data_IF_831520418343
#
_entry.id   IF_831520418343
#
_cell.length_a   1.000
_cell.length_b   1.000
_cell.length_c   1.000
_cell.angle_alpha   90.00
_cell.angle_beta   90.00
_cell.angle_gamma   90.00
#
_symmetry.space_group_name_H-M   'P 1'
#
loop_
_entity.id
_entity.type
_entity.pdbx_description
1 polymer ?
#
# COMPACT_ATOMS: atom_id res chain seq x y z
N UNK A 1 -7.33 -33.85 -23.60
CA UNK A 1 -7.57 -32.75 -23.75
C UNK A 1 -6.11 -32.09 -23.20
N UNK A 2 -6.21 -30.57 -24.77
CA UNK A 2 -5.03 -30.04 -24.75
C UNK A 2 -5.50 -28.90 -24.28
N UNK A 3 -4.16 -28.39 -23.27
CA UNK A 3 -4.86 -27.06 -22.59
C UNK A 3 -2.97 -26.51 -22.57
N UNK A 4 -3.03 -24.76 -23.16
CA UNK A 4 -2.03 -24.11 -22.50
C UNK A 4 -1.72 -23.90 -21.62
N UNK A 5 -0.25 -24.00 -21.12
CA UNK A 5 0.04 -23.68 -19.82
C UNK A 5 1.39 -23.04 -19.97
N UNK A 6 1.16 -21.40 -19.24
CA UNK A 6 2.67 -20.71 -19.10
C UNK A 6 3.65 -21.27 -18.22
N UNK A 7 4.51 -21.87 -19.00
CA UNK A 7 6.18 -22.72 -18.65
C UNK A 7 6.65 -21.20 -18.22
N UNK A 8 7.36 -21.28 -17.21
CA UNK A 8 8.40 -20.59 -17.32
C UNK A 8 10.20 -21.49 -17.10
N UNK A 9 10.72 -20.90 -18.25
CA UNK A 9 11.91 -21.74 -18.80
C UNK A 9 12.72 -20.79 -18.88
N UNK A 10 14.41 -21.57 -18.21
CA UNK A 10 15.69 -20.61 -18.54
C UNK A 10 15.73 -21.20 -20.54
N UNK A 11 15.95 -19.64 -21.14
CA UNK A 11 16.31 -19.41 -22.22
C UNK A 11 17.18 -18.77 -22.79
N UNK A 12 18.22 -19.20 -23.80
CA UNK A 12 19.86 -18.24 -24.10
C UNK A 12 18.51 -16.98 -24.83
N UNK A 13 19.73 -15.86 -24.33
CA UNK A 13 19.86 -14.66 -24.72
C UNK A 13 20.36 -14.25 -26.31
N UNK A 14 19.06 -14.15 -27.11
CA UNK A 14 19.62 -14.02 -28.49
C UNK A 14 20.11 -12.02 -28.80
N UNK A 15 20.70 -12.26 -28.61
CA UNK A 15 21.31 -10.67 -29.07
C UNK A 15 22.63 -10.84 -30.20
N UNK A 16 22.74 -9.93 -30.68
CA UNK A 16 24.09 -9.85 -32.04
C UNK A 16 25.49 -9.60 -30.95
N UNK A 17 25.14 -8.68 -30.04
CA UNK A 17 26.47 -7.84 -29.08
C UNK A 17 26.91 -8.67 -27.98
N UNK A 18 27.96 -9.13 -27.84
CA UNK A 18 27.94 -9.88 -26.71
C UNK A 18 28.14 -8.92 -25.39
N UNK A 19 27.94 -8.08 -25.47
CA UNK A 19 27.50 -7.22 -24.29
C UNK A 19 26.53 -7.48 -23.92
N UNK A 20 25.53 -7.71 -24.98
CA UNK A 20 23.70 -7.77 -23.85
C UNK A 20 23.60 -9.20 -23.70
N UNK A 21 24.88 -10.24 -23.49
CA UNK A 21 24.61 -11.63 -23.74
C UNK A 21 24.95 -12.35 -22.08
N UNK A 22 24.46 -11.40 -21.27
CA UNK A 22 24.66 -11.60 -19.91
C UNK A 22 23.29 -10.77 -18.78
N UNK A 23 22.68 -11.79 -18.08
CA UNK A 23 22.20 -11.37 -17.12
C UNK A 23 22.25 -11.88 -16.01
N UNK A 24 21.65 -10.89 -14.49
CA UNK A 24 22.22 -11.75 -13.35
C UNK A 24 20.46 -12.43 -13.11
N UNK A 25 20.74 -13.64 -12.56
CA UNK A 25 19.32 -14.46 -13.03
C UNK A 25 19.53 -14.80 -11.36
N UNK A 26 18.36 -15.03 -10.75
CA UNK A 26 17.93 -15.62 -9.17
C UNK A 26 17.83 -17.13 -9.51
N UNK A 27 18.28 -17.97 -9.13
CA UNK A 27 17.73 -19.44 -9.24
C UNK A 27 16.49 -20.23 -8.29
N UNK A 28 16.58 -19.55 -7.55
CA UNK A 28 15.57 -19.20 -5.84
C UNK A 28 14.35 -18.79 -6.81
N UNK A 29 13.77 -17.81 -7.20
CA UNK A 29 13.03 -17.06 -7.36
C UNK A 29 12.49 -17.22 -8.66
N UNK A 30 13.42 -17.79 -9.63
CA UNK A 30 13.66 -17.41 -11.07
C UNK A 30 13.22 -16.40 -11.56
N UNK A 31 14.12 -15.54 -11.77
CA UNK A 31 13.58 -14.11 -11.38
C UNK A 31 14.81 -13.64 -12.59
N UNK A 32 14.48 -12.73 -13.48
CA UNK A 32 15.88 -12.08 -13.93
C UNK A 32 16.35 -10.59 -13.60
N UNK A 33 16.59 -10.55 -12.88
CA UNK A 33 17.65 -9.68 -11.36
C UNK A 33 17.42 -8.09 -12.26
N UNK A 34 18.81 -8.31 -13.21
CA UNK A 34 19.69 -7.50 -13.77
C UNK A 34 19.68 -8.31 -15.29
N UNK A 35 18.95 -7.55 -16.52
CA UNK A 35 18.69 -7.94 -17.46
C UNK A 35 19.69 -6.23 -17.99
N UNK A 36 20.81 -6.93 -19.55
CA UNK A 36 21.20 -5.60 -20.37
C UNK A 36 22.76 -4.88 -19.20
N UNK A 37 23.64 -4.95 -19.90
CA UNK A 37 25.08 -4.11 -19.52
C UNK A 37 25.63 -5.26 -18.46
N UNK A 38 25.78 -5.96 -18.18
CA UNK A 38 25.78 -6.69 -16.87
C UNK A 38 27.40 -7.26 -17.66
N UNK A 39 27.69 -7.18 -18.70
CA UNK A 39 29.04 -8.26 -19.08
C UNK A 39 30.35 -8.15 -18.72
N UNK A 40 30.85 -7.09 -18.02
CA UNK A 40 32.13 -6.91 -16.96
C UNK A 40 31.68 -7.34 -15.44
N UNK A 41 30.81 -8.14 -14.85
CA UNK A 41 30.60 -8.50 -14.01
C UNK A 41 30.70 -9.64 -13.68
N UNK A 42 31.86 -10.32 -13.50
CA UNK A 42 31.87 -12.01 -13.26
C UNK A 42 31.06 -12.63 -11.58
N UNK A 43 31.20 -11.25 -10.73
CA UNK A 43 30.64 -12.05 -9.58
C UNK A 43 29.36 -11.63 -9.25
N UNK A 44 28.11 -12.00 -9.20
CA UNK A 44 26.62 -11.58 -8.84
C UNK A 44 27.10 -10.66 -7.48
N UNK A 45 27.94 -10.61 -6.71
CA UNK A 45 28.05 -10.01 -5.39
C UNK A 45 28.26 -8.45 -5.70
N UNK A 46 28.75 -7.90 -7.28
CA UNK A 46 29.08 -6.78 -7.40
C UNK A 46 28.01 -6.23 -8.44
N UNK A 47 27.11 -7.04 -8.83
CA UNK A 47 25.79 -6.62 -10.02
C UNK A 47 25.29 -5.63 -9.21
N UNK A 48 24.94 -4.14 -9.68
CA UNK A 48 24.07 -2.73 -9.28
C UNK A 48 23.15 -3.08 -8.54
N UNK A 49 22.12 -4.19 -8.69
CA UNK A 49 21.18 -4.70 -7.97
C UNK A 49 21.33 -5.20 -6.70
N UNK A 50 22.86 -5.41 -6.08
CA UNK A 50 23.08 -6.27 -4.76
C UNK A 50 23.25 -4.65 -3.94
N UNK A 51 22.45 -5.18 -3.13
CA UNK A 51 22.93 -4.17 -1.73
C UNK A 51 23.23 -4.65 -0.24
N UNK A 52 24.38 -4.74 0.28
CA UNK A 52 24.68 -5.69 1.17
C UNK A 52 24.86 -7.37 1.14
N UNK A 53 25.15 -7.56 0.09
CA UNK A 53 25.28 -9.05 0.18
C UNK A 53 23.68 -9.67 -0.43
N UNK A 54 22.57 -8.69 -0.56
CA UNK A 54 21.15 -9.00 -1.08
C UNK A 54 20.87 -8.44 -2.64
N UNK A 55 20.13 -9.40 -3.32
CA UNK A 55 19.21 -8.45 -4.21
C UNK A 55 18.05 -7.94 -3.81
N UNK A 56 18.05 -6.24 -4.59
CA UNK A 56 17.09 -5.72 -4.61
C UNK A 56 16.22 -5.62 -5.17
N UNK A 57 15.93 -6.67 -6.33
CA UNK A 57 15.17 -6.87 -7.54
C UNK A 57 14.24 -8.32 -7.33
N UNK A 58 15.15 -8.91 -7.06
CA UNK A 58 14.17 -10.22 -6.94
C UNK A 58 12.98 -10.27 -5.63
N UNK A 59 11.84 -11.05 -5.78
CA UNK A 59 10.84 -11.34 -4.80
C UNK A 59 11.11 -11.80 -3.69
N UNK A 60 12.12 -12.70 -3.26
CA UNK A 60 12.42 -12.95 -2.28
C UNK A 60 13.86 -12.52 -1.51
N UNK A 61 14.49 -11.54 -2.24
CA UNK A 61 15.41 -10.64 -1.52
C UNK A 61 16.72 -11.44 -1.43
N UNK A 62 16.91 -12.22 -2.45
CA UNK A 62 17.83 -13.66 -2.15
C UNK A 62 19.16 -12.94 -2.00
N UNK A 63 20.01 -13.64 -1.23
CA UNK A 63 22.14 -13.48 -1.07
C UNK A 63 22.35 -13.61 -1.96
N UNK A 64 23.37 -13.12 -2.92
CA UNK A 64 24.08 -12.71 -4.50
C UNK A 64 25.14 -14.21 -4.16
N UNK A 65 24.51 -15.03 -3.53
CA UNK A 65 25.09 -16.87 -3.93
C UNK A 65 24.07 -17.25 -4.49
N UNK A 66 22.93 -16.83 -4.57
CA UNK A 66 21.46 -17.44 -5.01
C UNK A 66 21.43 -17.03 -6.71
N UNK A 67 22.20 -16.23 -7.33
CA UNK A 67 22.26 -15.70 -8.39
C UNK A 67 23.35 -16.25 -9.21
N UNK A 68 23.16 -16.05 -10.43
CA UNK A 68 24.39 -16.16 -11.46
C UNK A 68 24.09 -15.21 -12.55
N UNK A 69 25.39 -15.12 -13.28
CA UNK A 69 25.65 -14.48 -14.25
C UNK A 69 25.91 -15.18 -15.59
N UNK A 70 24.93 -14.89 -16.13
CA UNK A 70 25.01 -16.14 -17.68
C UNK A 70 24.15 -15.51 -18.44
N UNK A 71 24.57 -16.36 -20.17
CA UNK A 71 23.39 -16.34 -21.11
C UNK A 71 22.60 -16.44 -21.38
N UNK A 72 21.82 -16.56 -20.16
CA UNK A 72 20.04 -17.05 -20.39
C UNK A 72 19.67 -16.74 -19.42
N UNK A 73 18.27 -16.32 -19.70
CA UNK A 73 17.35 -15.47 -19.00
C UNK A 73 15.99 -16.75 -18.81
N UNK A 74 15.07 -16.36 -17.99
CA UNK A 74 13.99 -17.00 -17.46
C UNK A 74 12.73 -16.13 -18.62
N UNK A 75 12.21 -17.34 -19.30
CA UNK A 75 10.89 -16.72 -20.10
C UNK A 75 9.99 -17.55 -19.57
N UNK A 76 8.29 -16.74 -19.99
CA UNK A 76 7.26 -17.12 -19.79
C UNK A 76 7.20 -18.10 -21.07
N UNK A 77 6.64 -18.99 -21.67
CA UNK A 77 5.79 -19.67 -22.61
C UNK A 77 4.76 -20.40 -22.73
N UNK A 78 3.87 -20.26 -23.31
CA UNK A 78 2.66 -21.19 -23.49
C UNK A 78 2.77 -22.47 -23.80
N UNK A 79 3.20 -23.65 -23.52
CA UNK A 79 3.39 -25.23 -23.92
C UNK A 79 2.29 -25.47 -24.14
N UNK A 80 1.43 -26.63 -24.88
CA UNK A 80 0.77 -26.94 -25.37
C UNK A 80 0.65 -28.67 -24.26
N UNK A 81 0.13 -29.12 -23.62
CA UNK A 81 -0.11 -30.04 -22.56
C UNK A 81 -0.98 -31.11 -22.62
N UNK A 82 -1.13 -32.28 -22.93
CA UNK A 82 -2.16 -33.25 -23.07
C UNK A 82 -2.14 -33.90 -21.86
N UNK A 83 -3.59 -33.58 -21.06
CA UNK A 83 -4.10 -34.15 -19.88
C UNK A 83 -4.90 -35.00 -20.23
N UNK A 84 -4.86 -36.11 -19.52
CA UNK A 84 -6.15 -36.90 -18.79
C UNK A 84 -7.10 -36.25 -19.01
N UNK A 85 -8.25 -36.95 -18.62
CA UNK A 85 -9.63 -36.50 -18.45
C UNK A 85 -9.58 -36.43 -16.71
N UNK A 86 -9.46 -37.19 -16.06
CA UNK A 86 -9.46 -37.49 -14.91
C UNK A 86 -8.37 -36.60 -14.04
N UNK A 87 -7.74 -36.52 -14.43
CA UNK A 87 -6.59 -35.63 -13.60
C UNK A 87 -6.96 -33.85 -14.04
N UNK A 88 -7.48 -33.70 -15.43
CA UNK A 88 -7.83 -32.33 -15.40
C UNK A 88 -8.79 -32.29 -14.96
N UNK A 89 -10.00 -32.80 -14.18
CA UNK A 89 -11.05 -32.80 -13.43
C UNK A 89 -10.95 -32.39 -11.82
N UNK A 90 -9.73 -33.54 -11.44
CA UNK A 90 -9.66 -33.34 -10.18
C UNK A 90 -8.63 -32.18 -10.07
N UNK A 91 -7.80 -31.57 -10.97
CA UNK A 91 -7.33 -29.87 -11.10
C UNK A 91 -8.59 -28.65 -10.58
N UNK A 92 -8.96 -28.85 -11.69
CA UNK A 92 -10.44 -28.14 -11.64
C UNK A 92 -11.10 -27.86 -10.42
N UNK A 93 -11.69 -29.58 -10.18
CA UNK A 93 -12.43 -29.32 -8.44
C UNK A 93 -11.39 -28.37 -7.46
N UNK A 94 -10.05 -28.85 -7.87
CA UNK A 94 -9.36 -28.02 -6.49
C UNK A 94 -9.07 -26.61 -6.35
N UNK A 95 -9.24 -26.09 -8.28
CA UNK A 95 -8.99 -24.76 -8.17
C UNK A 95 -10.15 -24.02 -7.66
N UNK A 96 -11.77 -24.81 -7.63
CA UNK A 96 -12.85 -24.18 -7.66
C UNK A 96 -13.03 -24.36 -6.27
N UNK A 97 -12.49 -24.90 -5.26
CA UNK A 97 -12.50 -25.21 -3.86
C UNK A 97 -11.70 -23.86 -3.31
N UNK A 98 -10.55 -23.63 -3.81
CA UNK A 98 -9.65 -22.59 -3.54
C UNK A 98 -10.34 -21.43 -3.85
N UNK A 99 -10.93 -21.32 -5.29
CA UNK A 99 -11.55 -19.98 -5.31
C UNK A 99 -13.15 -19.93 -4.55
N UNK A 100 -13.91 -20.56 -4.03
CA UNK A 100 -14.93 -20.71 -3.14
C UNK A 100 -14.19 -20.21 -1.92
N UNK A 101 -12.85 -20.42 -1.22
CA UNK A 101 -11.98 -20.09 0.24
C UNK A 101 -11.83 -18.66 -0.33
N UNK A 102 -11.42 -18.07 -1.30
CA UNK A 102 -11.05 -17.20 -1.68
C UNK A 102 -12.17 -15.73 -1.87
N UNK A 103 -13.49 -16.45 -2.40
CA UNK A 103 -14.46 -15.67 -2.29
C UNK A 103 -15.04 -15.24 -1.06
N UNK A 104 -15.18 -16.38 -0.10
CA UNK A 104 -15.84 -16.08 1.40
C UNK A 104 -14.97 -15.10 1.88
N UNK A 105 -13.26 -15.11 1.43
CA UNK A 105 -12.83 -13.94 2.55
C UNK A 105 -12.96 -12.94 1.95
N UNK A 106 -13.13 -12.67 0.55
CA UNK A 106 -13.26 -11.07 -0.05
C UNK A 106 -14.64 -10.75 0.55
N UNK A 107 -15.97 -11.57 0.10
CA UNK A 107 -17.08 -11.54 1.41
C UNK A 107 -17.13 -11.14 2.54
N UNK A 108 -16.61 -11.18 3.52
CA UNK A 108 -16.24 -11.47 4.29
C UNK A 108 -15.43 -10.10 4.58
N UNK A 109 -14.10 -9.52 4.39
CA UNK A 109 -13.47 -8.51 3.55
C UNK A 109 -14.39 -7.01 3.45
N UNK A 110 -15.26 -7.18 2.61
CA UNK A 110 -16.06 -6.14 2.05
C UNK A 110 -17.06 -5.96 3.07
N UNK A 111 -17.77 -6.87 3.88
CA UNK A 111 -18.62 -6.11 4.79
C UNK A 111 -18.16 -6.10 5.93
N UNK A 112 -16.63 -6.35 6.51
CA UNK A 112 -15.78 -5.69 7.41
C UNK A 112 -15.76 -4.24 6.82
N UNK A 113 -15.65 -3.99 5.79
CA UNK A 113 -15.37 -2.44 5.32
C UNK A 113 -16.35 -2.37 5.03
N UNK A 114 -17.42 -2.08 5.06
CA UNK A 114 -19.04 -1.14 5.04
C UNK A 114 -19.62 -0.82 6.69
N UNK A 115 -19.04 -2.03 7.22
CA UNK A 115 -19.17 -1.88 8.83
C UNK A 115 -17.85 -0.80 9.34
N UNK A 116 -17.27 -1.00 9.21
CA UNK A 116 -16.46 0.41 9.43
C UNK A 116 -16.82 1.74 8.85
N UNK A 117 -16.99 2.20 7.63
CA UNK A 117 -17.99 3.13 6.87
C UNK A 117 -18.57 3.48 7.23
N UNK A 118 -19.61 2.36 7.61
CA UNK A 118 -21.00 2.89 8.66
C UNK A 118 -20.60 3.35 9.91
N UNK A 119 -19.52 3.00 10.81
CA UNK A 119 -19.32 3.42 12.10
C UNK A 119 -18.66 4.85 11.94
N UNK A 120 -17.89 4.54 10.90
CA UNK A 120 -17.13 5.94 10.74
C UNK A 120 -18.35 7.19 9.97
N UNK A 121 -19.42 7.10 9.41
CA UNK A 121 -20.17 8.07 8.97
C UNK A 121 -21.11 7.96 10.36
N UNK A 122 -21.36 7.34 11.45
CA UNK A 122 -22.36 7.46 12.54
C UNK A 122 -21.17 8.48 13.62
N UNK A 123 -20.10 8.01 14.26
CA UNK A 123 -18.85 9.00 14.62
C UNK A 123 -18.55 10.16 14.08
N UNK A 124 -18.88 10.54 12.67
CA UNK A 124 -18.48 12.17 12.43
C UNK A 124 -20.06 12.40 12.50
N UNK A 125 -21.27 12.14 12.34
CA UNK A 125 -21.99 12.34 12.58
C UNK A 125 -22.57 12.87 14.00
N UNK A 126 -22.47 12.11 15.01
CA UNK A 126 -21.88 12.57 16.87
C UNK A 126 -21.13 13.30 17.07
N UNK A 127 -19.65 13.20 16.40
CA UNK A 127 -19.22 14.64 16.53
C UNK A 127 -19.50 15.99 16.16
N UNK A 128 -20.02 16.03 15.11
CA UNK A 128 -20.21 16.79 14.28
C UNK A 128 -21.41 17.81 15.14
N UNK A 129 -22.52 17.21 16.09
CA UNK A 129 -23.77 17.11 16.57
C UNK A 129 -22.94 17.76 17.77
N UNK A 130 -22.15 17.23 18.57
CA UNK A 130 -21.61 17.53 20.18
C UNK A 130 -20.81 18.79 19.87
N UNK A 131 -19.74 18.99 18.79
CA UNK A 131 -19.55 20.18 18.73
C UNK A 131 -20.40 21.24 18.35
N UNK A 132 -21.13 20.99 17.73
CA UNK A 132 -22.72 22.21 17.01
C UNK A 132 -23.02 22.24 19.05
N UNK A 133 -23.93 21.18 19.62
CA UNK A 133 -24.20 21.73 20.81
C UNK A 133 -23.54 22.27 21.61
N UNK A 134 -22.11 22.31 22.08
CA UNK A 134 -21.13 22.60 22.80
C UNK A 134 -21.34 23.85 22.31
N UNK A 135 -21.15 24.43 21.32
CA UNK A 135 -20.64 25.81 20.45
C UNK A 135 -22.39 26.84 21.32
N UNK A 136 -23.28 26.15 21.32
CA UNK A 136 -24.42 26.88 22.07
C UNK A 136 -24.89 27.12 22.87
N UNK A 137 -24.17 26.14 23.85
CA UNK A 137 -24.26 26.40 25.16
C UNK A 137 -23.11 27.06 26.24
N UNK A 138 -21.77 27.30 25.19
CA UNK A 138 -21.25 27.54 26.00
C UNK A 138 -20.92 29.13 25.66
N UNK A 139 -20.77 30.03 26.48
CA UNK A 139 -20.97 31.24 26.52
C UNK A 139 -19.83 32.41 25.77
N UNK A 140 -18.86 31.59 25.78
CA UNK A 140 -17.43 31.97 24.87
C UNK A 140 -16.75 30.69 24.70
N UNK A 141 -16.62 29.91 23.19
CA UNK A 141 -15.97 28.49 23.39
C UNK A 141 -14.36 28.85 23.98
N UNK A 142 -14.21 27.91 24.71
CA UNK A 142 -13.06 27.45 25.19
C UNK A 142 -11.60 27.37 24.06
N UNK A 143 -11.42 28.47 23.37
CA UNK A 143 -11.21 28.68 22.04
C UNK A 143 -10.20 27.52 21.41
N UNK A 144 -9.40 27.73 22.08
CA UNK A 144 -7.92 27.21 21.66
C UNK A 144 -8.22 25.74 21.55
N UNK A 145 -8.41 24.91 22.52
CA UNK A 145 -8.82 23.30 22.59
C UNK A 145 -10.14 23.28 21.47
N UNK A 146 -10.88 23.84 21.53
CA UNK A 146 -11.95 23.70 20.01
C UNK A 146 -11.72 24.29 18.39
N UNK A 147 -10.35 24.78 18.37
CA UNK A 147 -9.96 25.71 17.47
C UNK A 147 -9.18 24.10 17.20
N UNK A 148 -8.59 23.50 17.65
CA UNK A 148 -7.35 22.35 17.57
C UNK A 148 -8.14 21.48 17.12
N UNK A 149 -9.16 20.65 17.25
CA UNK A 149 -10.20 19.68 16.71
C UNK A 149 -10.31 20.09 15.61
N UNK A 150 -11.11 21.47 15.30
CA UNK A 150 -12.25 21.90 13.90
C UNK A 150 -10.97 21.41 13.13
N UNK A 151 -9.27 22.19 13.65
CA UNK A 151 -8.43 21.68 12.36
C UNK A 151 -7.94 19.89 12.27
N UNK A 152 -8.47 19.08 13.00
CA UNK A 152 -8.36 18.00 12.66
C UNK A 152 -9.64 17.31 12.02
N UNK A 153 -11.14 18.02 12.57
CA UNK A 153 -12.47 17.53 12.03
C UNK A 153 -12.92 18.00 10.70
N UNK A 154 -12.78 19.11 10.28
CA UNK A 154 -13.17 19.52 8.83
C UNK A 154 -12.75 19.27 7.87
N UNK A 155 -11.57 18.70 7.87
CA UNK A 155 -10.52 17.51 6.34
C UNK A 155 -11.35 16.61 6.72
N UNK A 156 -11.69 15.78 7.47
CA UNK A 156 -12.60 14.66 7.75
C UNK A 156 -14.11 14.57 7.21
N UNK A 157 -14.51 15.26 7.03
CA UNK A 157 -16.47 16.04 7.01
C UNK A 157 -16.53 16.05 5.66
N UNK A 158 -14.98 17.59 4.88
CA UNK A 158 -14.93 17.31 3.49
C UNK A 158 -14.42 16.24 2.75
N UNK A 159 -13.89 14.86 3.17
CA UNK A 159 -13.73 13.97 2.39
C UNK A 159 -14.81 13.26 2.42
N UNK A 160 -16.01 13.09 3.67
CA UNK A 160 -17.01 12.51 3.66
C UNK A 160 -17.81 12.76 2.57
N UNK A 161 -17.77 13.97 1.77
CA UNK A 161 -18.54 14.93 1.36
C UNK A 161 -19.88 15.74 2.12
N UNK A 162 -19.99 15.47 3.04
CA UNK A 162 -20.72 16.89 4.08
C UNK A 162 -20.39 18.52 4.07
N UNK A 163 -20.40 18.65 2.72
CA UNK A 163 -19.93 20.17 2.34
C UNK A 163 -20.58 21.18 3.57
N UNK A 164 -21.74 21.10 3.49
CA UNK A 164 -22.70 22.07 4.67
C UNK A 164 -22.18 22.29 6.39
N UNK A 165 -21.81 20.61 6.59
CA UNK A 165 -21.14 20.85 7.71
C UNK A 165 -19.69 21.02 7.93
N UNK A 166 -18.90 20.76 7.12
CA UNK A 166 -17.92 21.43 6.55
C UNK A 166 -17.46 23.34 6.68
N UNK A 167 -18.70 23.63 6.27
CA UNK A 167 -19.02 25.50 5.86
C UNK A 167 -19.06 25.82 7.72
N UNK A 168 -20.16 25.18 7.90
CA UNK A 168 -20.85 25.62 9.34
C UNK A 168 -19.45 25.13 10.50
N UNK A 169 -18.75 24.41 10.64
CA UNK A 169 -17.52 23.95 11.36
C UNK A 169 -16.36 25.48 10.84
N UNK A 170 -16.38 25.57 9.39
CA UNK A 170 -15.20 26.51 9.14
C UNK A 170 -15.79 27.86 9.52
N UNK A 171 -17.18 27.93 9.69
CA UNK A 171 -17.54 29.37 10.59
C UNK A 171 -17.23 29.54 11.87
N UNK A 172 -17.34 28.45 12.62
CA UNK A 172 -17.46 28.39 13.92
C UNK A 172 -15.44 28.59 14.18
N UNK A 173 -14.81 28.29 13.55
CA UNK A 173 -13.76 28.51 13.48
C UNK A 173 -13.20 29.82 13.22
N UNK A 174 -13.88 30.13 12.36
CA UNK A 174 -13.54 32.04 12.29
C UNK A 174 -14.21 32.80 12.92
N UNK A 175 -14.94 32.17 13.81
CA UNK A 175 -15.36 32.80 14.81
C UNK A 175 -14.61 33.09 16.41
N UNK A 176 -14.18 31.58 16.74
CA UNK A 176 -13.33 31.24 17.28
C UNK A 176 -11.84 32.08 17.44
N UNK A 177 -11.34 31.90 15.98
CA UNK A 177 -10.06 32.78 15.87
C UNK A 177 -10.08 34.30 15.77
N UNK A 178 -11.47 34.75 16.03
CA UNK A 178 -11.36 36.45 16.25
C UNK A 178 -11.38 37.22 17.35
N UNK A 179 -11.43 35.86 18.68
CA UNK A 179 -11.56 36.16 19.82
C UNK A 179 -10.00 36.26 20.57
N UNK A 180 -8.65 37.55 20.71
CA UNK A 180 -7.85 37.25 21.66
C UNK A 180 -7.32 36.73 22.09
N UNK A 181 -8.13 36.69 23.23
CA UNK A 181 -8.05 35.24 24.36
C UNK A 181 -7.89 34.03 23.44
N UNK A 182 -8.21 33.55 22.48
CA UNK A 182 -7.80 32.46 21.50
C UNK A 182 -6.77 32.26 21.13
N UNK A 183 -6.24 33.09 20.28
CA UNK A 183 -5.03 33.66 19.56
C UNK A 183 -3.82 33.35 20.50
N UNK A 184 -3.62 33.35 21.80
CA UNK A 184 -2.86 33.30 23.27
C UNK A 184 -2.82 31.96 23.71
N UNK A 185 -4.14 31.79 23.69
CA UNK A 185 -4.12 30.10 24.27
C UNK A 185 -3.31 28.93 23.15
N UNK A 186 -4.40 29.44 22.14
CA UNK A 186 -3.96 28.23 20.96
C UNK A 186 -1.81 28.61 20.42
N UNK A 187 -1.62 29.88 20.74
CA UNK A 187 0.12 29.41 20.67
C UNK A 187 0.47 28.83 21.53
N UNK A 188 0.25 28.86 23.00
CA UNK A 188 1.10 28.39 23.86
C UNK A 188 0.51 26.82 23.89
N UNK A 189 -0.62 26.02 23.54
CA UNK A 189 -1.07 24.77 23.35
C UNK A 189 -0.06 24.09 22.37
N UNK A 190 0.07 24.77 20.99
CA UNK A 190 0.58 24.71 20.04
C UNK A 190 2.07 24.24 20.24
N UNK A 191 3.12 25.20 21.16
CA UNK A 191 4.54 25.16 21.79
C UNK A 191 4.46 24.31 22.47
N UNK A 192 3.24 23.54 23.68
CA UNK A 192 3.34 22.68 24.85
C UNK A 192 3.22 21.40 23.59
N UNK A 193 2.45 20.97 22.94
CA UNK A 193 2.31 20.00 22.03
C UNK A 193 3.09 19.64 20.92
N UNK A 194 3.56 20.38 20.43
CA UNK A 194 5.14 20.56 19.35
C UNK A 194 5.84 19.97 20.02
N UNK A 195 6.33 20.14 21.41
CA UNK A 195 7.37 19.31 22.05
C UNK A 195 6.84 17.77 22.57
N UNK A 196 5.56 17.62 22.17
CA UNK A 196 5.35 15.82 22.58
C UNK A 196 5.40 15.04 21.16
N UNK A 197 5.08 15.43 20.44
CA UNK A 197 5.20 15.20 19.32
C UNK A 197 6.59 14.91 18.53
N UNK A 198 7.35 15.71 18.98
CA UNK A 198 9.16 15.74 18.99
C UNK A 198 9.79 14.66 19.96
N UNK A 199 9.21 13.98 20.65
CA UNK A 199 10.12 12.88 21.63
C UNK A 199 9.66 11.62 20.79
N UNK A 200 9.10 11.14 20.07
CA UNK A 200 8.79 10.19 19.34
C UNK A 200 9.37 9.72 18.15
N UNK A 201 11.11 9.34 18.24
CA UNK A 201 11.79 9.23 17.26
C UNK A 201 12.44 7.92 17.79
#
# INVERSE_FOLDING_TARGET
IKVKRPVKMKVPIESKSWKLRKATTCNVCEGNCHEFDCWWISNPSKCEVMKNGYCTMCTGKCHHSKHVNENKTYVIRNQSITLDFDNFKKEYEKAQEEYMKFSAIMDHLDKDLQEIEDQKSILLFDAYNSIKHLSQITLKPDSAFTLQHLDFFIPRVREAGKVHWAHDLEEMRRNAEAEEASKDALSYLKAGLGKLFLTAE
#
